data_IF_944668043368
#
_entry.id   IF_944668043368
#
_cell.length_a   1.000
_cell.length_b   1.000
_cell.length_c   1.000
_cell.angle_alpha   90.00
_cell.angle_beta   90.00
_cell.angle_gamma   90.00
#
_symmetry.space_group_name_H-M   'P 1'
#
loop_
_entity.id
_entity.type
_entity.pdbx_description
1 polymer ?
#
# COMPACT_ATOMS: atom_id res chain seq x y z
N UNK A 1 -47.27 50.22 14.06
CA UNK A 1 -47.44 51.51 13.54
C UNK A 1 -46.60 52.73 13.85
N UNK A 2 -45.86 53.07 12.74
CA UNK A 2 -45.07 54.16 12.69
C UNK A 2 -45.70 55.72 12.65
N UNK A 3 -45.53 56.25 12.79
CA UNK A 3 -46.86 57.78 12.87
C UNK A 3 -46.46 58.61 11.80
N UNK A 4 -45.05 58.37 11.06
CA UNK A 4 -44.99 59.11 9.99
C UNK A 4 -44.57 58.70 8.79
N UNK A 5 -44.85 57.81 8.19
CA UNK A 5 -44.69 57.25 6.70
C UNK A 5 -45.79 56.35 6.45
N UNK A 6 -46.93 55.99 6.89
CA UNK A 6 -48.12 55.77 5.94
C UNK A 6 -47.74 54.12 5.96
N UNK A 7 -46.43 53.38 5.46
CA UNK A 7 -45.77 51.74 4.84
C UNK A 7 -46.12 51.07 5.96
N UNK A 8 -46.75 49.73 5.63
CA UNK A 8 -46.63 48.92 7.14
C UNK A 8 -45.32 48.60 7.27
N UNK A 9 -45.17 48.83 9.00
CA UNK A 9 -44.46 48.00 8.94
C UNK A 9 -44.64 46.29 9.07
N UNK A 10 -43.77 45.60 8.32
CA UNK A 10 -43.61 44.31 8.48
C UNK A 10 -43.29 43.54 9.66
N UNK A 11 -43.75 43.17 10.42
CA UNK A 11 -43.38 42.45 11.76
C UNK A 11 -42.46 41.84 11.60
N UNK A 12 -40.93 42.12 11.73
CA UNK A 12 -40.02 40.45 11.23
C UNK A 12 -40.60 39.68 12.96
N UNK A 13 -40.69 38.81 11.80
CA UNK A 13 -41.34 36.81 13.09
C UNK A 13 -39.95 36.14 12.33
N UNK A 14 -39.45 35.47 13.64
CA UNK A 14 -38.41 34.43 13.24
C UNK A 14 -38.82 33.29 13.85
N UNK A 15 -38.15 32.27 13.41
CA UNK A 15 -39.05 30.36 13.56
C UNK A 15 -37.42 29.99 13.83
N UNK A 16 -37.35 28.94 14.83
CA UNK A 16 -36.10 28.08 14.49
C UNK A 16 -36.73 26.59 13.89
N UNK A 17 -36.11 26.59 13.20
CA UNK A 17 -36.63 25.23 12.53
C UNK A 17 -35.01 23.79 12.98
N UNK A 18 -35.84 22.79 13.37
CA UNK A 18 -34.60 21.66 13.73
C UNK A 18 -35.04 20.38 12.42
N UNK A 19 -34.13 20.63 11.79
CA UNK A 19 -33.86 19.02 10.93
C UNK A 19 -33.40 18.02 11.62
N UNK A 20 -34.01 16.97 11.45
CA UNK A 20 -34.01 15.81 11.79
C UNK A 20 -33.68 15.13 10.45
N UNK A 21 -32.21 14.03 10.74
CA UNK A 21 -32.01 13.45 9.38
C UNK A 21 -33.16 11.96 9.21
N UNK A 22 -33.32 12.09 7.99
CA UNK A 22 -34.27 10.30 7.43
C UNK A 22 -33.62 9.67 7.26
N UNK A 23 -33.21 8.45 8.22
CA UNK A 23 -32.75 7.40 7.89
C UNK A 23 -32.86 6.64 6.70
N UNK A 24 -33.68 6.99 5.76
CA UNK A 24 -33.90 6.31 3.99
C UNK A 24 -33.44 7.25 3.30
N UNK A 25 -33.31 8.76 3.28
CA UNK A 25 -33.19 9.70 2.68
C UNK A 25 -31.52 10.14 2.84
N UNK A 26 -30.90 10.18 3.91
CA UNK A 26 -30.29 11.01 4.29
C UNK A 26 -29.07 10.19 4.89
N UNK A 27 -29.29 8.91 5.08
CA UNK A 27 -28.10 8.37 4.81
C UNK A 27 -27.23 7.97 4.34
N UNK A 28 -26.00 7.98 3.64
CA UNK A 28 -24.98 6.98 2.69
C UNK A 28 -24.82 5.91 2.71
N UNK A 29 -25.17 5.36 1.47
CA UNK A 29 -24.97 3.79 0.99
C UNK A 29 -23.32 3.55 0.56
N UNK A 30 -22.54 2.69 1.15
CA UNK A 30 -21.22 2.39 0.83
C UNK A 30 -21.08 0.82 -0.07
N UNK A 31 -21.26 1.11 -1.62
CA UNK A 31 -21.31 -0.28 -2.45
C UNK A 31 -19.48 -0.40 -2.40
N UNK A 32 -18.98 -1.39 -3.19
CA UNK A 32 -17.58 -1.44 -3.76
C UNK A 32 -17.35 -2.92 -3.93
N UNK A 33 -16.26 -2.64 -4.80
CA UNK A 33 -15.60 -4.37 -5.15
C UNK A 33 -13.90 -4.38 -4.91
N UNK A 34 -13.74 -5.49 -4.05
CA UNK A 34 -12.15 -5.84 -4.36
C UNK A 34 -11.77 -6.52 -5.74
N UNK A 35 -10.86 -6.21 -6.01
CA UNK A 35 -10.78 -6.57 -7.67
C UNK A 35 -9.30 -7.07 -7.63
N UNK A 36 -8.94 -8.18 -8.47
CA UNK A 36 -7.53 -8.76 -8.78
C UNK A 36 -6.96 -7.53 -9.88
N UNK A 37 -6.26 -7.01 -9.56
CA UNK A 37 -5.51 -5.55 -10.13
C UNK A 37 -4.69 -6.06 -10.97
N UNK A 38 -4.80 -7.02 -11.83
CA UNK A 38 -3.77 -7.77 -12.70
C UNK A 38 -2.40 -7.14 -13.68
N UNK A 39 -3.19 -5.25 -13.75
CA UNK A 39 -2.30 -4.87 -14.28
C UNK A 39 -1.48 -3.84 -13.51
N UNK A 40 -1.52 -3.73 -12.21
CA UNK A 40 -1.38 -3.12 -11.07
C UNK A 40 -1.36 -1.74 -11.32
N UNK A 41 -2.87 -0.87 -12.00
CA UNK A 41 -2.57 0.31 -12.57
C UNK A 41 -3.77 0.74 -11.04
N UNK A 42 -4.14 -0.23 -10.00
CA UNK A 42 -4.88 0.58 -8.80
C UNK A 42 -6.55 1.05 -9.53
N UNK A 43 -6.86 1.15 -10.39
CA UNK A 43 -8.30 1.24 -11.18
C UNK A 43 -8.78 -0.47 -11.34
N UNK A 44 -10.13 -0.03 -11.66
CA UNK A 44 -10.69 -1.15 -11.83
C UNK A 44 -10.73 -1.28 -13.37
N UNK A 45 -10.26 -2.40 -13.88
CA UNK A 45 -10.56 -2.41 -15.40
C UNK A 45 -11.13 -3.68 -15.84
N UNK A 46 -11.82 -3.52 -17.25
CA UNK A 46 -12.92 -4.54 -17.62
C UNK A 46 -11.97 -6.22 -18.04
N UNK A 47 -12.94 -7.41 -16.78
CA UNK A 47 -12.33 -8.59 -17.17
C UNK A 47 -11.37 -8.79 -15.91
N UNK A 48 -11.20 -7.91 -15.05
CA UNK A 48 -10.58 -8.14 -13.52
C UNK A 48 -12.08 -8.82 -12.58
N UNK A 49 -11.37 -9.95 -12.06
CA UNK A 49 -12.05 -10.55 -11.05
C UNK A 49 -11.95 -10.16 -10.22
N UNK A 50 -13.12 -10.39 -9.36
CA UNK A 50 -13.56 -9.57 -7.98
C UNK A 50 -12.46 -11.04 -6.94
N UNK A 51 -12.58 -10.60 -5.48
CA UNK A 51 -11.40 -11.20 -4.50
C UNK A 51 -12.45 -10.91 -3.44
N UNK A 52 -12.92 -12.97 -3.23
CA UNK A 52 -13.96 -13.01 -2.17
C UNK A 52 -13.45 -13.20 -0.88
N UNK A 53 -14.59 -12.92 -0.26
CA UNK A 53 -13.60 -12.98 1.35
C UNK A 53 -13.40 -12.33 1.93
N UNK A 54 -12.77 -10.76 1.66
CA UNK A 54 -12.21 -10.11 2.19
C UNK A 54 -12.54 -8.80 2.66
N UNK A 55 -12.43 -8.88 3.92
CA UNK A 55 -13.20 -7.75 4.51
C UNK A 55 -13.16 -6.60 4.58
N UNK A 56 -13.44 -5.43 4.80
CA UNK A 56 -13.56 -3.86 4.91
C UNK A 56 -14.39 -3.76 6.10
N UNK A 57 -13.62 -1.82 6.85
CA UNK A 57 -13.79 -1.85 7.88
C UNK A 57 -14.17 -0.33 8.13
N UNK A 58 -15.40 0.00 8.34
CA UNK A 58 -15.43 1.44 8.83
C UNK A 58 -14.64 2.13 9.99
N UNK A 59 -14.04 3.65 9.87
CA UNK A 59 -13.74 3.83 11.18
C UNK A 59 -14.98 3.85 12.34
N UNK A 60 -15.65 3.62 12.54
CA UNK A 60 -16.98 2.95 13.27
C UNK A 60 -17.13 1.59 14.02
N UNK A 61 -16.60 0.79 12.91
CA UNK A 61 -16.37 -0.71 13.29
C UNK A 61 -17.26 -1.27 12.73
N UNK A 62 -18.09 -0.73 11.97
CA UNK A 62 -19.01 -1.22 10.79
C UNK A 62 -18.26 -2.19 9.60
N UNK A 63 -18.30 -3.62 9.42
CA UNK A 63 -17.56 -4.15 8.54
C UNK A 63 -18.37 -5.00 7.44
N UNK A 64 -17.59 -5.11 6.48
CA UNK A 64 -19.01 -5.88 5.39
C UNK A 64 -17.88 -6.78 4.77
N UNK A 65 -18.09 -8.14 4.49
CA UNK A 65 -17.07 -9.42 3.79
C UNK A 65 -17.54 -8.95 2.09
N UNK A 66 -16.79 -9.10 1.12
CA UNK A 66 -17.03 -9.63 -0.29
C UNK A 66 -17.67 -10.66 -0.52
N UNK A 67 -18.84 -10.31 -1.54
CA UNK A 67 -19.54 -12.21 -2.03
C UNK A 67 -17.80 -12.81 -2.96
N UNK A 68 -18.87 -13.29 -3.81
CA UNK A 68 -18.12 -14.66 -4.73
C UNK A 68 -17.22 -14.04 -5.76
N UNK A 69 -17.76 -12.41 -6.13
CA UNK A 69 -18.05 -11.50 -7.19
C UNK A 69 -16.66 -10.40 -6.62
N UNK A 70 -16.14 -10.38 -5.91
CA UNK A 70 -15.36 -9.06 -4.81
C UNK A 70 -16.30 -7.94 -4.11
N UNK A 71 -17.84 -8.37 -4.95
CA UNK A 71 -18.63 -7.06 -4.33
C UNK A 71 -18.51 -7.32 -2.60
N UNK A 72 -18.99 -5.94 -1.94
CA UNK A 72 -19.46 -5.50 -0.84
C UNK A 72 -20.52 -4.65 -0.78
N UNK A 73 -21.31 -4.46 -0.07
CA UNK A 73 -22.39 -3.25 0.62
C UNK A 73 -22.22 -3.14 1.87
N UNK A 74 -22.50 -1.74 2.21
CA UNK A 74 -22.84 -0.87 3.42
C UNK A 74 -24.08 -0.34 3.45
N UNK A 75 -24.88 -0.80 4.18
CA UNK A 75 -26.34 -0.17 4.32
C UNK A 75 -25.77 1.51 5.39
N UNK A 76 -26.52 2.17 5.25
CA UNK A 76 -26.69 3.36 6.00
C UNK A 76 -25.34 3.66 7.13
N UNK A 77 -23.88 3.63 6.00
CA UNK A 77 -22.56 4.05 6.47
C UNK A 77 -22.21 5.00 7.24
N UNK A 78 -22.66 6.06 6.78
CA UNK A 78 -22.47 7.41 7.63
C UNK A 78 -23.82 8.13 7.90
N UNK A 79 -24.00 9.32 8.20
CA UNK A 79 -25.40 10.32 8.52
C UNK A 79 -24.82 11.51 7.89
N UNK A 80 -24.35 11.98 6.60
CA UNK A 80 -23.33 12.90 7.02
C UNK A 80 -23.94 14.64 7.38
N UNK A 81 -23.01 15.56 7.57
CA UNK A 81 -23.14 16.45 7.81
C UNK A 81 -24.39 17.28 6.79
N UNK A 82 -25.11 18.00 7.23
CA UNK A 82 -26.16 18.66 5.67
C UNK A 82 -25.70 19.41 4.99
N UNK A 83 -25.08 20.37 5.61
CA UNK A 83 -24.67 21.49 4.68
C UNK A 83 -23.43 20.97 4.03
N UNK A 84 -22.29 20.22 4.63
CA UNK A 84 -21.17 20.37 3.93
C UNK A 84 -20.95 18.84 3.73
N UNK A 85 -21.48 17.82 4.10
CA UNK A 85 -21.02 16.70 4.02
C UNK A 85 -20.16 16.14 5.10
N UNK A 86 -19.89 15.16 4.91
CA UNK A 86 -19.34 14.23 5.89
C UNK A 86 -17.65 13.80 5.63
N UNK A 87 -16.23 13.42 5.73
CA UNK A 87 -15.18 12.47 5.61
C UNK A 87 -15.82 11.11 6.07
N UNK A 88 -15.75 9.94 4.87
CA UNK A 88 -15.90 8.57 5.53
C UNK A 88 -14.47 7.88 5.41
N UNK A 89 -14.29 6.87 6.34
CA UNK A 89 -13.21 6.34 6.10
C UNK A 89 -13.77 4.84 5.98
N UNK A 90 -13.23 4.30 4.99
CA UNK A 90 -12.87 2.82 4.99
C UNK A 90 -11.90 2.08 5.09
N UNK A 91 -11.38 0.96 5.81
CA UNK A 91 -9.90 0.36 5.21
C UNK A 91 -10.83 -0.90 4.82
N UNK A 92 -9.35 -1.55 4.45
CA UNK A 92 -9.40 -2.97 3.49
C UNK A 92 -8.52 -3.59 5.01
N UNK A 93 -8.90 -5.06 4.95
CA UNK A 93 -8.48 -5.83 6.30
C UNK A 93 -7.43 -6.41 4.93
N UNK A 94 -6.28 -6.27 5.19
CA UNK A 94 -5.20 -7.11 4.04
C UNK A 94 -5.01 -8.55 5.14
N UNK A 95 -5.52 -8.88 6.28
CA UNK A 95 -5.17 -10.02 6.07
C UNK A 95 -5.85 -11.38 5.83
N UNK A 96 -7.18 -10.49 5.40
CA UNK A 96 -8.60 -11.42 4.58
C UNK A 96 -7.99 -11.80 3.66
N UNK A 97 -7.12 -10.75 2.68
CA UNK A 97 -6.62 -11.53 1.27
C UNK A 97 -6.06 -12.84 0.98
N UNK A 98 -6.90 -13.38 -0.26
CA UNK A 98 -6.39 -14.50 -0.22
C UNK A 98 -4.98 -14.95 -0.71
N UNK A 99 -4.57 -16.31 -0.26
CA UNK A 99 -2.79 -16.09 -0.17
C UNK A 99 -2.49 -15.42 -1.39
N UNK A 100 -0.90 -14.91 -1.32
CA UNK A 100 -0.39 -14.57 -2.24
C UNK A 100 -1.04 -12.98 -2.75
N UNK A 101 -1.81 -12.53 -2.53
CA UNK A 101 -2.16 -10.80 -2.73
C UNK A 101 -1.29 -10.11 -1.78
N UNK A 102 -1.27 -9.29 -2.58
CA UNK A 102 -1.15 -7.58 -1.97
C UNK A 102 -1.72 -6.53 -1.90
N UNK A 103 -2.45 -5.35 -1.17
CA UNK A 103 -3.00 -4.59 -2.00
C UNK A 103 -1.94 -3.86 -3.02
N UNK A 104 -2.39 -3.71 -4.41
CA UNK A 104 -2.26 -2.26 -5.29
C UNK A 104 -2.56 -0.93 -4.60
N UNK A 105 -3.51 -0.65 -4.36
CA UNK A 105 -4.17 0.68 -3.65
C UNK A 105 -3.93 0.89 -2.29
N UNK A 106 -3.98 2.06 -2.26
CA UNK A 106 -3.98 2.28 -0.59
C UNK A 106 -4.95 1.87 0.38
N UNK A 107 -4.57 0.73 1.74
CA UNK A 107 -5.33 0.46 2.04
C UNK A 107 -6.80 1.16 2.90
N UNK A 108 -6.00 2.39 3.19
CA UNK A 108 -7.46 3.35 3.66
C UNK A 108 -7.64 4.04 2.57
N UNK A 109 -9.04 4.41 2.19
CA UNK A 109 -9.46 5.26 1.39
C UNK A 109 -10.57 6.30 2.43
N UNK A 110 -10.22 7.52 1.99
CA UNK A 110 -11.18 8.19 2.31
C UNK A 110 -11.80 9.19 1.13
N UNK A 111 -13.25 9.32 1.77
CA UNK A 111 -14.57 9.54 0.57
C UNK A 111 -15.29 10.74 1.19
N UNK A 112 -15.36 11.74 0.27
CA UNK A 112 -16.43 12.63 0.87
C UNK A 112 -18.13 12.20 0.60
N UNK A 113 -18.28 11.83 1.70
CA UNK A 113 -19.98 11.39 1.55
C UNK A 113 -21.11 13.10 1.85
N UNK A 114 -21.98 12.64 0.97
CA UNK A 114 -22.79 13.54 0.87
C UNK A 114 -24.41 13.12 0.90
N UNK A 115 -25.15 13.68 1.79
CA UNK A 115 -26.41 13.09 2.04
C UNK A 115 -27.24 12.82 1.13
N UNK A 116 -28.05 11.66 1.09
CA UNK A 116 -28.21 11.30 -0.15
C UNK A 116 -27.68 10.52 -1.21
N UNK A 117 -26.74 10.65 -1.37
CA UNK A 117 -25.89 10.38 -2.40
C UNK A 117 -25.00 8.90 -2.32
N UNK A 118 -25.43 7.97 -2.30
CA UNK A 118 -24.25 6.53 -2.65
C UNK A 118 -22.41 6.80 -2.73
N UNK A 119 -21.67 6.07 -1.79
CA UNK A 119 -20.54 5.95 -2.72
C UNK A 119 -20.44 4.89 -3.17
N UNK A 120 -19.31 5.17 -4.17
CA UNK A 120 -18.40 3.52 -4.37
C UNK A 120 -17.14 3.97 -4.09
N UNK A 121 -16.52 2.71 -3.53
CA UNK A 121 -15.26 2.86 -2.88
C UNK A 121 -14.56 1.62 -3.15
N UNK A 122 -13.70 1.10 -3.93
CA UNK A 122 -13.36 0.00 -4.59
C UNK A 122 -11.63 -0.04 -4.22
N UNK A 123 -11.53 -1.48 -3.66
CA UNK A 123 -10.01 -1.80 -3.75
C UNK A 123 -9.17 -2.64 -5.01
N UNK A 124 -8.00 -2.22 -5.07
CA UNK A 124 -6.72 -3.29 -6.05
C UNK A 124 -5.98 -4.13 -5.18
N UNK A 125 -6.20 -5.60 -4.91
CA UNK A 125 -5.04 -5.98 -4.92
C UNK A 125 -4.48 -7.08 -5.92
N UNK A 126 -3.12 -7.73 -5.81
CA UNK A 126 -2.59 -8.31 -6.99
C UNK A 126 -2.17 -9.13 -6.48
N UNK A 127 -1.38 -10.46 -7.34
CA UNK A 127 -0.72 -11.37 -6.45
C UNK A 127 0.96 -10.58 -7.22
N UNK A 128 1.64 -10.12 -6.53
CA UNK A 128 3.35 -9.64 -6.77
C UNK A 128 4.11 -10.59 -7.87
N UNK A 129 4.61 -10.74 -8.60
CA UNK A 129 5.73 -10.99 -9.51
C UNK A 129 6.73 -10.98 -8.56
N UNK A 130 7.43 -11.81 -8.04
CA UNK A 130 8.46 -12.20 -7.07
C UNK A 130 9.51 -12.65 -8.14
N UNK A 131 10.68 -11.72 -8.31
CA UNK A 131 12.24 -12.05 -9.10
C UNK A 131 12.97 -12.38 -8.02
N UNK A 132 13.47 -13.11 -8.04
CA UNK A 132 14.33 -13.63 -6.53
C UNK A 132 16.05 -13.91 -7.36
N UNK A 133 17.15 -13.62 -6.19
CA UNK A 133 18.33 -13.26 -7.03
C UNK A 133 18.68 -13.32 -5.61
N UNK A 134 19.74 -14.54 -5.60
CA UNK A 134 20.44 -15.15 -4.32
C UNK A 134 22.32 -15.04 -4.56
N UNK A 135 22.01 -14.20 -3.42
CA UNK A 135 24.10 -13.72 -3.44
C UNK A 135 24.79 -14.53 -2.87
N UNK A 136 25.94 -14.77 -2.96
CA UNK A 136 26.97 -15.89 -2.42
C UNK A 136 28.65 -14.49 -2.40
N UNK A 137 29.55 -14.94 -1.37
CA UNK A 137 30.36 -14.20 -1.03
C UNK A 137 31.84 -14.35 -2.52
N UNK A 138 31.59 -15.48 -3.15
CA UNK A 138 32.04 -15.65 -4.57
C UNK A 138 31.82 -15.36 -5.71
N UNK A 139 30.20 -14.41 -5.66
CA UNK A 139 30.37 -13.15 -6.73
C UNK A 139 31.09 -12.04 -6.51
N UNK A 140 31.56 -11.45 -5.16
CA UNK A 140 32.65 -10.30 -4.86
C UNK A 140 33.67 -10.47 -4.88
N UNK A 141 34.54 -9.32 -5.45
CA UNK A 141 35.78 -9.72 -5.04
C UNK A 141 35.88 -9.61 -3.53
N UNK A 142 37.64 -10.30 -3.16
CA UNK A 142 37.63 -10.28 -1.59
C UNK A 142 37.79 -9.63 -1.43
N UNK A 143 36.78 -9.19 -0.34
CA UNK A 143 37.30 -8.20 1.08
C UNK A 143 36.39 -6.86 0.70
N UNK A 144 35.94 -6.99 -0.73
CA UNK A 144 35.19 -5.79 -1.61
C UNK A 144 33.38 -5.82 -1.62
N UNK A 145 33.13 -4.52 -1.98
CA UNK A 145 31.44 -4.96 -2.32
C UNK A 145 31.40 -4.75 -3.86
N UNK A 146 32.63 -4.87 -4.75
CA UNK A 146 32.68 -5.01 -6.47
C UNK A 146 32.06 -6.43 -6.30
N UNK A 147 31.45 -6.69 -7.35
CA UNK A 147 30.88 -8.01 -8.14
C UNK A 147 31.83 -7.96 -9.08
N UNK A 148 32.10 -9.61 -9.21
CA UNK A 148 33.14 -9.92 -10.35
C UNK A 148 32.80 -9.37 -11.73
N UNK A 149 33.64 -9.73 -12.68
CA UNK A 149 33.53 -9.09 -14.14
C UNK A 149 32.75 -10.16 -14.63
N UNK A 150 33.05 -11.40 -14.06
CA UNK A 150 32.10 -12.55 -15.21
C UNK A 150 30.74 -12.59 -14.10
N UNK A 151 30.40 -11.88 -13.79
CA UNK A 151 28.47 -11.97 -12.89
C UNK A 151 28.08 -10.57 -13.61
N UNK A 152 29.05 -9.71 -13.87
CA UNK A 152 27.73 -8.24 -14.57
C UNK A 152 27.04 -9.20 -15.56
N UNK A 153 27.33 -9.70 -16.86
CA UNK A 153 26.08 -9.59 -17.54
C UNK A 153 24.76 -10.55 -16.85
N UNK A 154 24.89 -10.85 -15.56
CA UNK A 154 23.99 -11.75 -14.98
C UNK A 154 22.88 -10.79 -14.28
N UNK A 155 23.68 -9.83 -14.07
CA UNK A 155 22.93 -8.45 -13.34
C UNK A 155 21.78 -7.75 -14.71
N UNK A 156 22.52 -7.69 -15.35
CA UNK A 156 21.63 -7.49 -16.52
C UNK A 156 20.62 -8.23 -17.42
N UNK A 157 20.64 -9.22 -17.27
CA UNK A 157 19.26 -10.59 -17.20
C UNK A 157 18.26 -10.30 -16.21
N UNK A 158 18.94 -9.74 -15.12
CA UNK A 158 18.08 -9.86 -13.93
C UNK A 158 17.02 -8.61 -14.05
N UNK A 159 17.80 -7.04 -14.92
CA UNK A 159 16.98 -5.87 -15.06
C UNK A 159 16.24 -6.65 -16.27
N UNK A 160 16.55 -7.00 -17.34
CA UNK A 160 15.72 -7.46 -18.39
C UNK A 160 14.54 -8.23 -17.76
N UNK A 161 15.12 -8.88 -17.17
CA UNK A 161 13.61 -10.14 -16.44
C UNK A 161 12.69 -9.01 -15.89
N UNK A 162 13.24 -8.16 -14.73
CA UNK A 162 12.40 -7.70 -13.99
C UNK A 162 11.95 -5.93 -14.97
N UNK A 163 11.81 -5.99 -16.62
CA UNK A 163 11.16 -5.07 -17.12
C UNK A 163 10.20 -5.79 -17.86
N UNK A 164 10.12 -7.01 -17.59
CA UNK A 164 8.54 -7.76 -18.62
C UNK A 164 7.44 -7.17 -17.72
N UNK A 165 7.51 -7.02 -16.56
CA UNK A 165 5.93 -6.74 -15.73
C UNK A 165 6.57 -6.25 -14.52
N UNK A 166 5.72 -5.67 -13.82
CA UNK A 166 5.83 -5.32 -12.57
C UNK A 166 5.97 -6.60 -11.85
N UNK A 167 7.14 -6.36 -10.78
CA UNK A 167 7.71 -7.41 -9.88
C UNK A 167 8.38 -6.54 -8.91
N UNK A 168 8.65 -7.20 -7.35
CA UNK A 168 9.10 -6.99 -6.41
C UNK A 168 10.35 -8.12 -6.61
N UNK A 169 11.38 -7.41 -6.42
CA UNK A 169 12.96 -7.83 -6.12
C UNK A 169 12.96 -8.36 -4.80
N UNK A 170 13.31 -9.72 -4.80
CA UNK A 170 13.66 -10.45 -3.31
C UNK A 170 15.22 -10.34 -3.52
N UNK A 171 16.29 -9.56 -2.92
CA UNK A 171 17.35 -9.57 -2.63
C UNK A 171 18.21 -10.61 -1.72
N UNK A 172 18.61 -12.06 -1.82
CA UNK A 172 19.11 -12.62 -0.90
C UNK A 172 20.91 -12.40 -0.80
N UNK A 173 21.35 -12.53 0.20
CA UNK A 173 22.77 -13.03 0.71
C UNK A 173 22.70 -14.27 1.84
N UNK A 174 23.38 -14.84 1.60
CA UNK A 174 23.58 -16.43 1.81
C UNK A 174 24.86 -16.09 2.23
N UNK A 175 24.90 -16.00 3.45
CA UNK A 175 26.26 -15.49 4.53
C UNK A 175 26.57 -16.93 5.28
N UNK A 176 28.02 -16.71 5.04
CA UNK A 176 28.87 -18.25 6.24
C UNK A 176 29.28 -18.18 7.30
N UNK A 177 31.03 -17.57 7.11
CA UNK A 177 31.61 -17.03 7.63
C UNK A 177 32.37 -15.43 7.50
N UNK A 178 31.43 -14.73 6.86
CA UNK A 178 32.06 -13.34 6.26
C UNK A 178 31.56 -12.47 7.64
N UNK A 179 32.38 -11.28 7.46
CA UNK A 179 31.91 -10.58 8.74
C UNK A 179 30.87 -9.90 8.63
N UNK A 180 29.52 -9.88 9.19
CA UNK A 180 28.80 -9.38 8.74
C UNK A 180 28.11 -7.27 8.88
N UNK A 181 29.37 -7.31 8.68
CA UNK A 181 29.85 -5.52 8.38
C UNK A 181 29.62 -5.81 6.34
N UNK A 182 30.87 -6.21 6.60
CA UNK A 182 31.03 -6.39 5.03
C UNK A 182 30.17 -7.23 4.65
N UNK A 183 29.30 -7.97 5.01
CA UNK A 183 28.01 -8.63 3.98
C UNK A 183 27.03 -7.67 4.12
N UNK A 184 26.72 -6.68 4.69
CA UNK A 184 25.59 -5.62 4.98
C UNK A 184 26.17 -4.32 3.38
N UNK A 185 27.59 -4.12 3.67
CA UNK A 185 27.75 -3.47 3.00
C UNK A 185 27.86 -3.81 1.28
N UNK A 186 27.52 -5.41 1.09
CA UNK A 186 27.78 -5.48 -0.14
C UNK A 186 26.28 -5.81 -0.41
N UNK A 187 24.85 -6.37 0.40
CA UNK A 187 24.27 -6.00 0.22
C UNK A 187 23.34 -4.68 -0.58
N UNK A 188 23.56 -3.86 0.54
CA UNK A 188 23.50 -2.35 0.15
C UNK A 188 24.01 -1.69 -1.42
N UNK A 189 25.76 -2.24 -1.27
CA UNK A 189 26.07 -1.65 -2.53
C UNK A 189 25.49 -2.04 -3.63
N UNK A 190 24.82 -3.65 -3.46
CA UNK A 190 24.10 -4.43 -5.05
C UNK A 190 22.91 -3.73 -5.14
N UNK A 191 22.20 -3.18 -3.94
CA UNK A 191 20.37 -2.35 -3.79
C UNK A 191 21.22 -1.18 -4.72
N UNK A 192 21.68 -0.32 -4.03
CA UNK A 192 21.98 0.70 -4.85
C UNK A 192 22.29 0.50 -6.28
N UNK A 193 23.09 -0.17 -6.67
CA UNK A 193 23.45 -0.29 -7.78
C UNK A 193 22.37 -0.69 -8.94
N UNK A 194 21.47 -1.20 -8.75
CA UNK A 194 20.10 -1.71 -9.15
C UNK A 194 18.97 -1.01 -9.33
N UNK A 195 19.13 0.22 -8.09
CA UNK A 195 18.11 1.43 -7.94
C UNK A 195 18.79 2.53 -9.00
N UNK A 196 19.99 2.57 -8.90
CA UNK A 196 20.54 3.48 -9.74
C UNK A 196 20.31 3.10 -11.50
N UNK A 197 20.82 1.60 -11.73
CA UNK A 197 20.72 0.94 -13.23
C UNK A 197 19.54 1.41 -13.43
N UNK A 198 18.01 0.71 -12.44
CA UNK A 198 16.65 0.95 -12.82
C UNK A 198 16.41 2.54 -13.00
N UNK A 199 16.10 3.61 -12.30
CA UNK A 199 16.11 5.25 -12.38
C UNK A 199 16.61 5.90 -13.47
N UNK A 200 17.97 5.27 -13.81
CA UNK A 200 19.01 5.77 -15.34
C UNK A 200 17.71 5.45 -16.93
N UNK A 201 16.84 4.42 -16.65
CA UNK A 201 15.94 3.59 -17.72
C UNK A 201 14.42 4.79 -18.15
N UNK A 202 14.03 5.33 -16.74
CA UNK A 202 12.96 6.15 -16.57
C UNK A 202 11.27 4.90 -17.02
N UNK A 203 12.05 3.80 -16.00
CA UNK A 203 10.91 2.61 -16.10
C UNK A 203 9.43 2.87 -15.49
N UNK A 204 8.59 2.04 -16.07
CA UNK A 204 7.15 2.87 -16.07
C UNK A 204 6.59 1.95 -14.57
N UNK A 205 7.17 1.81 -13.44
CA UNK A 205 7.14 1.83 -12.24
C UNK A 205 8.24 1.94 -11.30
N UNK A 206 8.07 2.55 -9.98
CA UNK A 206 8.97 1.88 -8.74
C UNK A 206 9.00 0.46 -8.74
N UNK A 207 10.46 0.27 -8.78
CA UNK A 207 10.69 -1.20 -8.34
C UNK A 207 11.53 -0.87 -7.04
N UNK A 208 10.15 -1.95 -6.49
CA UNK A 208 10.82 -2.40 -4.79
C UNK A 208 11.37 -3.99 -4.70
N UNK A 209 12.50 -3.22 -3.70
CA UNK A 209 13.43 -4.29 -3.23
C UNK A 209 13.77 -4.66 -2.18
N UNK A 210 13.05 -5.79 -1.76
CA UNK A 210 13.34 -6.27 -0.32
C UNK A 210 14.98 -7.38 -0.01
N UNK A 211 15.48 -6.48 0.77
CA UNK A 211 16.68 -7.21 1.05
C UNK A 211 16.38 -8.62 2.31
N UNK A 212 17.24 -9.58 1.77
CA UNK A 212 16.77 -10.39 3.18
C UNK A 212 18.69 -11.32 3.08
N UNK A 213 19.25 -10.92 4.55
CA UNK A 213 20.34 -11.73 5.01
C UNK A 213 20.10 -12.91 5.51
N UNK A 214 20.81 -14.51 5.04
CA UNK A 214 20.67 -15.48 5.65
C UNK A 214 21.91 -16.30 6.01
N UNK A 215 22.06 -16.55 7.40
CA UNK A 215 23.30 -16.92 7.47
C UNK A 215 23.09 -18.52 7.95
N UNK A 216 23.73 -19.10 6.65
CA UNK A 216 24.00 -20.72 6.72
C UNK A 216 24.31 -21.20 8.33
N UNK A 217 24.86 -20.40 9.46
CA UNK A 217 24.97 -21.17 10.77
C UNK A 217 23.82 -20.57 11.64
N UNK A 218 22.53 -19.95 11.13
CA UNK A 218 21.64 -19.14 11.67
C UNK A 218 22.20 -17.99 12.65
N UNK A 219 23.14 -17.14 12.32
CA UNK A 219 23.84 -16.10 13.02
C UNK A 219 24.89 -15.93 12.36
N UNK A 220 25.18 -14.37 12.35
CA UNK A 220 26.58 -13.86 12.16
C UNK A 220 27.91 -14.17 12.72
N UNK A 221 29.03 -14.50 12.85
CA UNK A 221 29.99 -15.23 13.64
C UNK A 221 30.64 -13.86 14.23
N UNK A 222 30.53 -14.37 15.71
CA UNK A 222 30.96 -13.24 16.52
C UNK A 222 32.50 -11.96 16.32
N UNK A 223 32.32 -11.04 16.14
CA UNK A 223 33.10 -10.68 16.28
C UNK A 223 34.47 -10.39 17.94
N UNK A 224 35.46 -10.81 17.53
CA UNK A 224 36.45 -11.05 18.43
C UNK A 224 36.35 -9.79 19.50
N UNK A 225 36.22 -10.05 20.68
CA UNK A 225 36.17 -8.70 21.58
C UNK A 225 37.77 -8.33 21.60
N UNK A 226 37.83 -7.23 20.83
CA UNK A 226 39.53 -6.73 21.48
C UNK A 226 39.27 -5.96 22.21
N UNK A 227 39.72 -6.33 23.60
CA UNK A 227 40.11 -6.33 24.99
C UNK A 227 41.16 -5.18 24.65
N UNK A 228 41.01 -4.16 24.85
CA UNK A 228 41.71 -2.76 24.83
C UNK A 228 42.66 -2.98 26.07
N UNK A 229 43.88 -3.43 25.90
CA UNK A 229 44.87 -3.49 27.40
C UNK A 229 44.68 -1.66 27.90
N UNK A 230 44.29 -2.03 29.15
CA UNK A 230 43.73 -0.61 29.74
C UNK A 230 45.39 0.36 29.90
N UNK A 231 45.11 1.91 29.81
CA UNK A 231 45.20 2.89 30.13
C UNK A 231 45.15 3.09 31.57
N UNK A 232 46.27 2.76 32.26
CA UNK A 232 46.36 3.55 33.94
C UNK A 232 46.87 4.69 33.42
#
# INVERSE_FOLDING_TARGET
MNAVTGNGMSGEATATVRLVPDLTLDCTDVTGKVFNDANRNGRQDDGEDGLPGVRVVTATGLQATTDQYGRYHITCAITPNESRGSNFVLKLDDRTLPSGFRMSTDQVQIQRATRGKALRVNFGASIHRVVAVDLLDAAFEPGKTEIRVQWKPRLNLLLEELRKAPAVLRLSYVADTEDAGLVKRRVEAVKRQLTEAWGAANDSYVLTIEPEVFWRRGAPPKQPEVSLPGSR
#
